data_IF_569077913195
#
_entry.id   IF_569077913195
#
_cell.length_a   1.000
_cell.length_b   1.000
_cell.length_c   1.000
_cell.angle_alpha   90.00
_cell.angle_beta   90.00
_cell.angle_gamma   90.00
#
_symmetry.space_group_name_H-M   'P 1'
#
loop_
_entity.id
_entity.type
_entity.pdbx_description
1 polymer ?
#
# COMPACT_ATOMS: atom_id res chain seq x y z
N UNK A 1 25.02 29.21 -7.67
CA UNK A 1 25.18 28.99 -8.66
C UNK A 1 24.34 27.33 -8.91
N UNK A 2 24.47 26.66 -7.43
CA UNK A 2 23.35 25.53 -7.67
C UNK A 2 22.16 25.77 -7.20
N UNK A 3 21.83 26.55 -6.65
CA UNK A 3 20.30 27.42 -6.25
C UNK A 3 19.68 27.39 -7.68
N UNK A 4 20.27 28.00 -8.33
CA UNK A 4 19.33 28.65 -9.96
C UNK A 4 19.23 27.43 -10.54
N UNK A 5 19.83 26.37 -10.61
CA UNK A 5 20.21 24.99 -11.45
C UNK A 5 19.06 24.40 -10.53
N UNK A 6 18.63 24.30 -8.87
CA UNK A 6 17.77 23.30 -8.30
C UNK A 6 16.11 24.40 -8.64
N UNK A 7 16.01 25.51 -8.48
CA UNK A 7 14.77 26.19 -8.35
C UNK A 7 14.47 25.98 -10.31
N UNK A 8 15.34 25.26 -10.99
CA UNK A 8 14.37 24.87 -12.32
C UNK A 8 13.65 23.51 -11.81
N UNK A 9 14.02 22.89 -10.94
CA UNK A 9 12.95 21.44 -11.05
C UNK A 9 11.46 22.26 -9.51
N UNK A 10 11.35 23.42 -9.45
CA UNK A 10 10.60 23.80 -8.54
C UNK A 10 9.05 23.64 -8.97
N UNK A 11 8.31 23.82 -10.05
CA UNK A 11 7.38 23.43 -11.00
C UNK A 11 6.92 22.24 -10.37
N UNK A 12 8.26 21.18 -10.72
CA UNK A 12 7.70 19.50 -11.02
C UNK A 12 7.96 19.19 -9.22
N UNK A 13 8.20 20.04 -8.49
CA UNK A 13 8.58 19.66 -6.77
C UNK A 13 7.29 20.34 -6.43
N UNK A 14 6.68 21.23 -6.92
CA UNK A 14 5.40 21.37 -6.28
C UNK A 14 4.30 20.22 -6.85
N UNK A 15 4.24 20.40 -8.04
CA UNK A 15 3.32 19.46 -8.27
C UNK A 15 3.47 17.72 -7.52
N UNK A 16 4.72 17.49 -8.13
CA UNK A 16 4.64 15.91 -7.92
C UNK A 16 4.83 14.89 -6.56
N UNK A 17 5.72 16.53 -5.62
CA UNK A 17 5.64 16.40 -4.02
C UNK A 17 4.62 17.64 -3.19
N UNK A 18 5.69 18.67 -3.30
CA UNK A 18 4.12 19.13 -2.41
C UNK A 18 2.88 19.20 -2.32
N UNK A 19 2.13 19.62 -3.29
CA UNK A 19 0.48 19.95 -3.49
C UNK A 19 0.14 18.00 -3.32
N UNK A 20 1.05 16.81 -3.13
CA UNK A 20 0.60 15.80 -2.55
C UNK A 20 0.68 15.33 -1.30
N UNK A 21 1.66 16.70 -0.41
CA UNK A 21 1.04 16.02 1.21
C UNK A 21 -0.11 16.28 1.68
N UNK A 22 -0.57 15.43 2.22
CA UNK A 22 -2.01 15.40 3.16
C UNK A 22 -2.35 16.19 4.21
N UNK A 23 -3.30 16.86 4.52
CA UNK A 23 -3.11 17.33 6.16
C UNK A 23 -1.96 19.02 6.11
N UNK A 24 -1.47 19.28 5.10
CA UNK A 24 -1.00 20.45 5.49
C UNK A 24 -1.37 21.80 6.03
N UNK A 25 -2.76 22.17 5.04
CA UNK A 25 -3.75 23.04 6.25
C UNK A 25 -4.02 22.63 7.36
N UNK A 26 -4.51 21.83 7.70
CA UNK A 26 -5.51 21.43 9.29
C UNK A 26 -4.16 21.27 10.17
N UNK A 27 -2.88 20.82 9.84
CA UNK A 27 -1.54 20.81 10.97
C UNK A 27 -1.61 22.13 11.14
N UNK A 28 -1.29 23.61 9.88
CA UNK A 28 -0.49 24.46 10.36
C UNK A 28 -2.18 25.40 11.06
N UNK A 29 -2.88 24.61 10.71
CA UNK A 29 -4.49 25.65 11.43
C UNK A 29 -4.39 25.10 13.26
N UNK A 30 -4.10 24.06 13.12
CA UNK A 30 -4.09 23.34 14.84
C UNK A 30 -2.77 23.95 15.47
N UNK A 31 -1.77 24.17 14.54
CA UNK A 31 -0.85 24.84 15.31
C UNK A 31 -0.46 26.21 15.71
N UNK A 32 -1.04 26.69 14.84
CA UNK A 32 -1.21 27.70 14.92
C UNK A 32 -1.99 28.61 15.47
N UNK A 33 -3.15 28.08 15.26
CA UNK A 33 -4.31 29.13 15.82
C UNK A 33 -5.59 28.13 16.80
N UNK A 34 -4.71 26.89 17.09
CA UNK A 34 -5.03 26.11 18.23
C UNK A 34 -6.95 25.41 17.85
N UNK A 35 -6.83 25.05 16.86
CA UNK A 35 -8.19 25.06 15.71
C UNK A 35 -8.36 23.08 16.33
N UNK A 36 -9.42 22.75 16.52
CA UNK A 36 -9.62 21.38 16.38
C UNK A 36 -9.07 20.10 14.85
N UNK A 37 -8.60 19.27 15.19
CA UNK A 37 -7.63 18.75 14.30
C UNK A 37 -8.68 17.60 14.00
N UNK A 38 -9.07 17.26 12.33
CA UNK A 38 -10.06 16.81 11.66
C UNK A 38 -9.11 15.65 10.95
N UNK A 39 -8.94 14.73 11.60
CA UNK A 39 -8.02 13.43 10.57
C UNK A 39 -9.09 12.07 11.32
N UNK A 40 -9.98 11.31 9.93
CA UNK A 40 -10.33 10.05 10.25
C UNK A 40 -11.58 10.26 10.02
N UNK A 41 -12.07 11.71 9.36
CA UNK A 41 -13.51 11.83 9.73
C UNK A 41 -13.98 12.15 11.46
N UNK A 42 -12.96 12.71 12.73
CA UNK A 42 -12.67 12.43 13.58
C UNK A 42 -12.38 13.96 14.03
N UNK A 43 -13.45 14.90 15.28
CA UNK A 43 -12.58 15.93 15.53
C UNK A 43 -11.87 15.68 16.97
N UNK A 44 -10.75 16.13 17.26
CA UNK A 44 -9.75 15.70 18.07
C UNK A 44 -9.56 17.65 18.61
N UNK A 45 -9.80 17.68 19.54
CA UNK A 45 -9.90 19.20 20.62
C UNK A 45 -8.90 19.27 20.56
N UNK A 46 -8.03 21.27 20.69
CA UNK A 46 -6.79 21.46 20.63
C UNK A 46 -6.39 20.56 22.33
N UNK A 47 -4.99 20.41 21.78
CA UNK A 47 -4.06 20.08 23.28
C UNK A 47 -4.46 18.91 23.41
N UNK A 48 -5.66 17.79 23.25
CA UNK A 48 -5.49 16.50 23.16
C UNK A 48 -4.25 15.96 23.32
N UNK A 49 -4.63 14.79 24.07
CA UNK A 49 -3.10 14.30 24.14
C UNK A 49 -3.62 13.04 22.58
N UNK A 50 -4.48 12.89 21.77
CA UNK A 50 -4.83 12.07 20.40
C UNK A 50 -4.41 13.68 19.58
N UNK A 51 -4.55 14.77 19.70
CA UNK A 51 -4.50 15.68 19.20
C UNK A 51 -3.25 15.53 18.52
N UNK A 52 -2.47 15.77 19.62
CA UNK A 52 -0.83 15.69 19.67
C UNK A 52 -0.63 14.72 18.43
N UNK A 53 -0.62 13.33 19.04
CA UNK A 53 -0.05 12.53 18.59
C UNK A 53 -0.73 12.09 16.42
N UNK A 54 -1.92 12.74 16.56
CA UNK A 54 -2.29 12.56 14.77
C UNK A 54 -1.60 13.97 14.34
N UNK A 55 -0.84 15.36 15.15
CA UNK A 55 -0.53 16.35 14.68
C UNK A 55 1.54 15.64 13.84
N UNK A 56 1.73 15.16 15.31
CA UNK A 56 2.92 14.17 15.32
C UNK A 56 3.38 13.78 13.97
N UNK A 57 2.22 13.09 13.60
CA UNK A 57 2.33 11.94 12.66
C UNK A 57 2.43 12.49 11.17
N UNK A 58 1.68 13.60 11.18
CA UNK A 58 1.50 14.62 10.11
C UNK A 58 2.65 15.39 10.05
N UNK A 59 3.16 16.05 10.72
CA UNK A 59 4.47 17.02 11.17
C UNK A 59 5.63 16.24 10.19
N UNK A 60 5.90 14.53 10.89
CA UNK A 60 7.09 13.78 10.63
C UNK A 60 6.96 13.54 9.21
N UNK A 61 5.50 13.14 8.33
CA UNK A 61 4.95 13.06 7.14
C UNK A 61 5.89 14.40 6.16
N UNK A 62 5.36 15.35 6.97
CA UNK A 62 5.79 16.82 6.54
C UNK A 62 7.11 17.30 6.19
N UNK A 63 8.16 16.83 7.14
CA UNK A 63 9.57 17.04 7.33
C UNK A 63 10.41 15.97 6.42
N UNK A 64 9.64 14.46 6.28
CA UNK A 64 9.72 13.72 5.28
C UNK A 64 9.84 14.31 3.68
N UNK A 65 8.80 14.63 3.65
CA UNK A 65 8.70 15.18 2.13
C UNK A 65 9.08 16.47 1.95
N UNK A 66 9.52 16.78 2.98
CA UNK A 66 10.13 18.38 2.49
C UNK A 66 11.86 18.26 2.06
N UNK A 67 11.97 16.98 2.99
CA UNK A 67 13.47 16.67 2.66
C UNK A 67 13.46 15.54 1.31
N UNK A 68 12.47 15.23 0.89
CA UNK A 68 12.49 14.38 -0.42
C UNK A 68 12.13 15.76 -1.91
N UNK A 69 11.44 16.94 -1.16
CA UNK A 69 11.36 18.24 -2.37
C UNK A 69 13.16 18.51 -2.75
N UNK A 70 13.88 18.49 -1.31
CA UNK A 70 15.30 18.78 -1.88
C UNK A 70 15.84 18.17 -2.60
N UNK A 71 16.18 16.54 -1.71
CA UNK A 71 16.83 15.68 -2.45
C UNK A 71 16.67 15.36 -3.89
N UNK A 72 15.35 15.06 -4.41
CA UNK A 72 15.03 14.99 -5.79
C UNK A 72 15.89 15.85 -6.61
N UNK A 73 15.94 17.19 -6.23
CA UNK A 73 16.33 17.82 -7.59
C UNK A 73 18.23 17.87 -7.68
N UNK A 74 18.43 17.61 -6.34
CA UNK A 74 19.78 17.30 -6.09
C UNK A 74 20.50 16.20 -6.40
N UNK A 75 19.77 15.10 -6.50
CA UNK A 75 20.14 13.57 -6.83
C UNK A 75 19.94 13.63 -8.47
N UNK A 76 18.53 14.75 -9.10
CA UNK A 76 18.59 14.37 -10.64
C UNK A 76 19.81 15.27 -11.47
N UNK A 77 20.36 16.21 -10.63
CA UNK A 77 20.56 17.47 -11.43
C UNK A 77 22.32 17.65 -11.44
N UNK A 78 22.74 16.89 -9.76
CA UNK A 78 24.24 17.08 -9.79
C UNK A 78 24.50 15.49 -8.85
N UNK A 79 24.14 14.51 -9.35
CA UNK A 79 24.04 12.86 -9.06
C UNK A 79 25.65 12.91 -9.39
N UNK A 80 26.57 13.73 -9.98
CA UNK A 80 27.81 12.97 -10.64
C UNK A 80 29.28 13.92 -10.03
N UNK A 81 28.56 14.98 -9.71
CA UNK A 81 29.61 15.81 -8.96
C UNK A 81 30.14 15.33 -7.92
N UNK A 82 31.23 15.30 -8.13
CA UNK A 82 32.49 14.61 -7.17
C UNK A 82 32.67 15.30 -5.86
N UNK A 83 32.62 16.97 -5.85
CA UNK A 83 32.33 17.44 -4.59
C UNK A 83 30.52 16.98 -3.43
N UNK A 84 29.67 16.98 -4.48
CA UNK A 84 28.57 15.91 -3.58
C UNK A 84 28.84 15.04 -3.21
N UNK A 85 29.26 14.50 -3.96
CA UNK A 85 29.45 12.44 -3.69
C UNK A 85 30.60 12.37 -2.53
N UNK A 86 31.36 13.33 -2.17
CA UNK A 86 32.30 13.12 -1.61
C UNK A 86 31.90 13.38 0.19
N UNK A 87 31.12 14.58 -0.05
CA UNK A 87 30.67 15.13 1.08
C UNK A 87 29.24 14.60 1.65
N UNK A 88 28.21 13.79 0.66
CA UNK A 88 26.81 13.31 1.24
C UNK A 88 26.94 12.06 0.65
N UNK A 89 27.47 11.15 0.03
CA UNK A 89 27.08 10.03 -0.70
C UNK A 89 28.13 8.84 0.61
N UNK A 90 27.17 7.95 1.22
CA UNK A 90 27.99 6.67 1.43
C UNK A 90 29.22 5.88 -0.02
N UNK A 91 30.46 5.71 1.04
CA UNK A 91 31.44 4.90 -0.07
C UNK A 91 30.67 4.00 -0.99
N UNK A 92 29.38 3.12 -0.85
CA UNK A 92 28.57 2.26 -1.21
C UNK A 92 28.62 3.04 -3.01
N UNK A 93 28.38 4.54 -2.75
CA UNK A 93 27.29 5.06 -4.00
C UNK A 93 28.05 6.61 -4.68
N UNK A 94 29.83 6.06 -4.17
CA UNK A 94 30.57 6.76 -4.84
C UNK A 94 31.08 6.64 -6.09
N UNK A 95 30.71 5.06 -6.30
CA UNK A 95 30.56 5.01 -8.31
C UNK A 95 29.67 5.60 -9.28
N UNK A 96 29.93 6.06 -10.45
CA UNK A 96 29.13 6.58 -10.89
C UNK A 96 27.82 5.73 -11.22
N UNK A 97 28.49 4.01 -11.67
CA UNK A 97 27.19 3.12 -11.62
C UNK A 97 26.07 2.70 -10.96
N UNK A 98 27.00 2.94 -9.27
CA UNK A 98 26.19 2.65 -8.49
C UNK A 98 25.02 3.64 -8.15
N UNK A 99 25.30 5.09 -8.15
CA UNK A 99 24.38 6.10 -8.40
C UNK A 99 23.09 6.56 -9.80
N UNK A 100 24.08 5.67 -10.30
CA UNK A 100 22.94 5.79 -11.61
C UNK A 100 21.99 4.28 -11.13
N UNK A 101 22.51 3.53 -10.70
CA UNK A 101 21.61 2.41 -10.77
C UNK A 101 20.29 2.95 -9.60
N UNK A 102 20.89 3.34 -8.47
CA UNK A 102 20.20 3.77 -7.05
C UNK A 102 18.88 5.08 -7.76
N UNK A 103 19.42 6.08 -9.05
CA UNK A 103 18.28 7.05 -9.63
C UNK A 103 17.95 6.10 -9.84
N UNK A 104 18.08 5.06 -11.00
CA UNK A 104 16.83 3.96 -12.05
C UNK A 104 16.23 3.19 -11.08
N UNK A 105 16.10 2.89 -9.92
CA UNK A 105 15.37 2.38 -9.08
C UNK A 105 14.49 2.79 -8.48
N UNK A 106 15.07 4.23 -8.31
CA UNK A 106 13.90 5.28 -7.44
C UNK A 106 13.27 5.38 -9.08
N UNK A 107 13.47 5.65 -9.66
CA UNK A 107 12.38 6.01 -10.85
C UNK A 107 11.75 4.85 -11.06
N UNK A 108 11.84 3.85 -10.95
CA UNK A 108 10.87 2.39 -10.92
C UNK A 108 9.79 2.90 -10.09
N UNK A 109 10.31 3.34 -8.83
CA UNK A 109 9.66 3.42 -7.50
C UNK A 109 8.81 4.59 -7.58
N UNK A 110 9.11 5.26 -8.31
CA UNK A 110 7.94 6.86 -8.61
C UNK A 110 7.01 6.79 -9.68
N UNK A 111 6.88 5.60 -10.70
CA UNK A 111 6.34 5.37 -11.34
C UNK A 111 5.82 4.31 -10.90
N UNK A 112 5.59 3.26 -9.87
CA UNK A 112 4.67 2.48 -9.71
C UNK A 112 3.67 3.22 -8.56
N UNK A 113 4.26 4.30 -7.69
CA UNK A 113 3.64 4.97 -7.23
C UNK A 113 2.39 5.96 -7.59
N UNK A 114 3.39 6.25 -8.70
CA UNK A 114 2.51 6.87 -9.69
C UNK A 114 0.86 6.44 -10.42
N UNK A 115 1.48 5.59 -10.79
CA UNK A 115 0.32 4.32 -11.46
C UNK A 115 -0.31 3.48 -11.40
N UNK A 116 0.27 3.06 -10.07
CA UNK A 116 -0.77 1.67 -8.91
C UNK A 116 -0.95 2.25 -7.28
N UNK A 117 0.06 2.44 -6.45
CA UNK A 117 0.21 2.60 -5.10
C UNK A 117 -0.87 3.63 -5.09
N UNK A 118 -0.50 5.12 -5.83
CA UNK A 118 -1.25 6.12 -5.42
C UNK A 118 -3.00 5.99 -5.78
N UNK A 119 -3.32 5.25 -6.86
CA UNK A 119 -4.37 5.00 -7.53
C UNK A 119 -5.27 4.16 -6.30
N UNK A 120 -4.47 3.08 -5.88
CA UNK A 120 -4.99 2.30 -5.02
C UNK A 120 -5.51 2.96 -3.56
N UNK A 121 -4.57 3.98 -3.35
CA UNK A 121 -4.71 4.49 -1.91
C UNK A 121 -6.06 5.63 -2.26
N UNK A 122 -6.36 6.39 -3.27
CA UNK A 122 -6.98 6.98 -3.75
C UNK A 122 -8.30 6.27 -3.97
N UNK A 123 -8.65 5.19 -4.50
CA UNK A 123 -9.78 4.19 -4.29
C UNK A 123 -10.17 3.95 -2.87
N UNK A 124 -8.80 2.95 -2.20
CA UNK A 124 -9.12 3.00 -0.60
C UNK A 124 -9.78 3.99 -0.04
N UNK A 125 -9.64 5.14 -0.31
CA UNK A 125 -10.28 5.86 0.34
C UNK A 125 -8.83 6.18 2.03
N UNK A 126 -7.35 6.41 1.38
CA UNK A 126 -6.70 6.38 2.49
C UNK A 126 -5.48 7.40 1.84
N UNK A 127 -4.89 8.03 2.98
CA UNK A 127 -3.06 8.15 2.89
C UNK A 127 -2.35 7.31 3.60
N UNK A 128 -0.70 7.55 3.00
CA UNK A 128 0.30 6.30 3.02
C UNK A 128 1.08 7.39 4.00
N UNK A 129 1.18 7.70 4.98
CA UNK A 129 2.50 8.87 5.52
C UNK A 129 3.65 8.29 6.29
N UNK A 130 4.51 8.83 6.00
CA UNK A 130 5.93 8.16 6.61
C UNK A 130 6.00 8.97 8.11
N UNK A 131 6.65 7.92 9.12
CA UNK A 131 6.81 8.54 10.10
C UNK A 131 7.97 8.27 10.55
N UNK A 132 8.87 8.63 11.91
CA UNK A 132 10.14 7.89 12.46
C UNK A 132 10.01 7.08 13.13
N UNK A 133 10.40 5.60 13.05
CA UNK A 133 10.31 4.49 13.85
C UNK A 133 11.60 4.05 14.50
N UNK A 134 11.52 3.31 15.30
CA UNK A 134 13.27 2.83 15.90
C UNK A 134 14.66 2.01 14.89
N UNK A 135 13.40 2.22 13.86
CA UNK A 135 14.54 0.96 13.16
C UNK A 135 14.57 1.86 11.11
N UNK A 136 14.16 3.57 11.47
CA UNK A 136 13.86 4.56 10.66
C UNK A 136 12.69 4.71 9.94
N UNK A 137 12.58 4.81 8.93
CA UNK A 137 11.33 5.55 8.67
C UNK A 137 10.16 4.29 8.12
N UNK A 138 9.26 4.46 8.59
CA UNK A 138 7.77 3.31 8.48
C UNK A 138 6.68 4.16 7.93
N UNK A 139 5.89 3.49 7.02
CA UNK A 139 4.74 3.67 6.58
C UNK A 139 3.59 3.56 7.59
N UNK A 140 2.49 4.17 7.72
CA UNK A 140 1.28 4.09 8.20
C UNK A 140 0.17 4.82 7.41
N UNK A 141 -1.08 4.04 7.46
CA UNK A 141 -2.28 4.71 6.86
C UNK A 141 -2.79 5.23 7.95
N UNK A 142 -3.90 6.49 6.79
CA UNK A 142 -4.54 7.27 7.40
C UNK A 142 -5.72 7.38 6.79
N UNK A 143 -7.27 7.26 7.35
CA UNK A 143 -8.32 7.34 6.28
C UNK A 143 -8.59 8.86 5.88
N UNK A 144 -8.74 9.04 4.71
CA UNK A 144 -9.49 10.25 4.46
C UNK A 144 -10.80 9.94 3.15
N UNK A 145 -11.52 11.11 3.12
CA UNK A 145 -12.48 10.73 1.64
C UNK A 145 -11.66 11.22 0.60
N UNK A 146 -11.61 10.38 -0.56
CA UNK A 146 -10.88 10.85 -1.74
C UNK A 146 -11.75 10.84 -3.05
N UNK A 147 -12.82 10.72 -2.73
CA UNK A 147 -13.92 10.48 -3.61
C UNK A 147 -13.58 12.01 -4.57
N UNK A 148 -12.90 13.38 -4.51
CA UNK A 148 -12.79 13.92 -5.79
C UNK A 148 -11.57 13.58 -6.23
N UNK A 149 -10.21 13.14 -5.92
CA UNK A 149 -9.32 12.79 -5.93
C UNK A 149 -9.26 11.58 -7.43
N UNK A 150 -10.30 10.71 -6.74
CA UNK A 150 -11.03 9.34 -7.40
C UNK A 150 -11.62 9.96 -8.85
N UNK A 151 -12.47 11.14 -8.59
CA UNK A 151 -12.79 10.81 -9.74
C UNK A 151 -11.98 11.63 -10.76
N UNK A 152 -10.87 12.49 -10.42
CA UNK A 152 -10.31 13.11 -11.35
C UNK A 152 -8.83 11.98 -12.30
N UNK A 153 -9.28 10.81 -11.46
CA UNK A 153 -8.03 9.78 -11.73
C UNK A 153 -8.83 9.88 -13.66
N UNK A 154 -7.62 9.13 -14.80
CA UNK A 154 -7.72 9.06 -15.43
C UNK A 154 -6.32 8.14 -16.09
N UNK A 155 -6.65 7.52 -17.78
CA UNK A 155 -5.12 6.89 -18.08
C UNK A 155 -5.02 5.75 -17.29
N UNK A 156 -3.70 4.86 -17.02
CA UNK A 156 -3.61 3.64 -16.09
C UNK A 156 -3.83 3.88 -14.99
N UNK A 157 -4.07 4.94 -13.85
CA UNK A 157 -4.19 5.29 -12.98
C UNK A 157 -5.80 4.52 -12.61
N UNK A 158 -6.38 5.06 -13.77
CA UNK A 158 -8.18 4.57 -13.38
C UNK A 158 -8.27 3.23 -13.82
N UNK A 159 -7.56 2.60 -15.14
CA UNK A 159 -7.51 0.92 -14.71
C UNK A 159 -7.77 0.61 -13.71
N UNK A 160 -6.29 0.85 -13.05
CA UNK A 160 -5.61 0.13 -11.97
C UNK A 160 -7.17 -0.09 -11.20
N UNK A 161 -7.68 1.11 -10.77
CA UNK A 161 -8.83 1.21 -10.01
C UNK A 161 -9.87 0.25 -10.27
N UNK A 162 -10.71 0.47 -11.03
CA UNK A 162 -11.64 -0.45 -12.10
C UNK A 162 -10.96 -1.91 -12.11
N UNK A 163 -9.69 -2.31 -12.26
CA UNK A 163 -9.50 -3.62 -12.21
C UNK A 163 -9.52 -4.09 -10.41
N UNK A 164 -8.95 -2.94 -9.70
CA UNK A 164 -9.55 -3.89 -8.40
C UNK A 164 -10.95 -3.72 -8.18
N UNK A 165 -11.90 -2.89 -8.34
CA UNK A 165 -13.44 -3.48 -8.34
C UNK A 165 -13.79 -4.79 -9.22
N UNK A 166 -13.57 -4.78 -10.18
CA UNK A 166 -13.73 -5.70 -10.75
C UNK A 166 -13.11 -6.97 -10.50
N UNK A 167 -11.99 -7.25 -9.81
CA UNK A 167 -11.29 -8.24 -8.43
C UNK A 167 -12.25 -8.44 -7.74
N UNK A 168 -12.56 -7.52 -6.97
CA UNK A 168 -13.69 -7.59 -5.81
C UNK A 168 -15.24 -7.47 -5.80
N UNK A 169 -15.85 -7.57 -7.43
CA UNK A 169 -16.82 -8.15 -8.12
C UNK A 169 -16.93 -9.40 -8.94
N UNK A 170 -15.82 -10.19 -8.82
CA UNK A 170 -15.34 -11.52 -9.16
C UNK A 170 -15.66 -12.18 -7.88
N UNK A 171 -14.65 -11.60 -6.77
CA UNK A 171 -14.20 -12.55 -5.67
C UNK A 171 -15.56 -13.90 -5.41
N UNK A 172 -16.65 -13.30 -4.86
CA UNK A 172 -17.90 -13.66 -4.44
C UNK A 172 -18.05 -14.69 -5.72
N UNK A 173 -18.11 -14.69 -7.07
CA UNK A 173 -18.41 -15.39 -8.30
C UNK A 173 -17.67 -16.85 -8.07
N UNK A 174 -16.61 -16.57 -7.82
CA UNK A 174 -15.28 -17.20 -7.79
C UNK A 174 -15.46 -18.22 -6.58
N UNK A 175 -15.34 -17.80 -5.39
CA UNK A 175 -15.82 -18.67 -4.05
C UNK A 175 -17.01 -19.13 -4.73
N UNK A 176 -17.95 -19.33 -5.26
CA UNK A 176 -19.41 -19.74 -5.15
C UNK A 176 -19.08 -21.25 -6.28
N UNK A 177 -18.42 -21.05 -7.20
CA UNK A 177 -17.97 -21.75 -7.91
C UNK A 177 -16.83 -22.70 -7.38
N UNK A 178 -15.93 -22.79 -6.41
CA UNK A 178 -15.56 -23.01 -5.79
C UNK A 178 -15.80 -24.12 -4.51
N UNK A 179 -16.94 -23.90 -4.12
CA UNK A 179 -17.55 -24.39 -2.93
C UNK A 179 -18.45 -25.49 -3.27
N UNK A 180 -19.30 -25.42 -4.96
CA UNK A 180 -19.93 -26.05 -5.41
C UNK A 180 -19.09 -27.01 -5.81
N UNK A 181 -17.74 -27.02 -6.38
CA UNK A 181 -17.02 -28.10 -6.95
C UNK A 181 -16.34 -28.71 -5.49
N UNK A 182 -16.25 -28.44 -4.48
CA UNK A 182 -15.71 -28.79 -3.44
C UNK A 182 -16.97 -29.67 -2.44
N UNK A 183 -18.04 -29.20 -2.52
CA UNK A 183 -19.11 -30.06 -2.23
C UNK A 183 -19.65 -31.09 -3.01
N UNK A 184 -19.12 -31.31 -4.54
CA UNK A 184 -19.38 -32.02 -4.88
C UNK A 184 -18.09 -33.48 -4.87
N UNK A 185 -16.98 -33.01 -4.69
CA UNK A 185 -16.25 -33.93 -4.42
C UNK A 185 -15.85 -34.73 -3.03
N UNK A 186 -16.34 -33.01 -1.99
CA UNK A 186 -17.33 -34.15 -0.45
C UNK A 186 -17.87 -35.42 -0.68
N UNK A 187 -19.01 -34.86 -1.36
CA UNK A 187 -20.26 -35.95 -1.82
C UNK A 187 -19.88 -37.39 -2.56
N UNK A 188 -18.84 -37.19 -3.63
CA UNK A 188 -18.60 -38.09 -3.86
C UNK A 188 -17.77 -39.18 -3.30
N UNK A 189 -16.60 -38.69 -2.86
CA UNK A 189 -16.18 -39.06 -1.68
C UNK A 189 -16.81 -40.11 -0.55
N UNK A 190 -17.58 -39.28 0.60
CA UNK A 190 -18.08 -39.19 1.38
C UNK A 190 -19.24 -40.44 0.79
N UNK A 191 -20.65 -39.93 -0.08
CA UNK A 191 -21.66 -40.85 0.06
C UNK A 191 -20.94 -42.07 -1.11
N UNK A 192 -20.58 -41.48 -2.39
CA UNK A 192 -20.28 -42.93 -3.37
C UNK A 192 -19.39 -44.12 -2.69
N UNK A 193 -18.47 -43.31 -2.31
CA UNK A 193 -17.03 -44.41 -2.46
C UNK A 193 -17.68 -44.53 -1.01
N UNK A 194 -17.64 -43.98 0.24
CA UNK A 194 -18.04 -43.98 1.58
C UNK A 194 -19.29 -45.26 1.87
N UNK A 195 -20.53 -45.08 1.14
CA UNK A 195 -21.38 -46.26 0.99
C UNK A 195 -21.02 -47.54 0.45
N UNK A 196 -20.19 -47.13 -0.65
CA UNK A 196 -19.52 -48.71 -1.74
C UNK A 196 -18.85 -49.70 -0.41
N UNK A 197 -17.96 -48.85 -0.19
CA UNK A 197 -16.87 -49.20 1.53
C UNK A 197 -17.72 -50.10 2.43
N UNK A 198 -18.85 -49.59 2.98
CA UNK A 198 -19.61 -49.94 4.12
C UNK A 198 -20.46 -50.98 3.38
N UNK A 199 -20.91 -50.97 2.35
CA UNK A 199 -21.48 -52.11 1.36
C UNK A 199 -20.76 -53.39 1.84
N UNK A 200 -19.41 -53.02 0.78
CA UNK A 200 -18.72 -54.47 0.87
C UNK A 200 -18.59 -55.08 2.05
N UNK A 201 -18.12 -53.97 3.27
CA UNK A 201 -17.85 -54.78 4.72
C UNK A 201 -18.88 -55.34 4.90
N UNK A 202 -20.13 -54.98 4.90
CA UNK A 202 -21.17 -55.21 5.81
C UNK A 202 -21.88 -56.61 4.88
N UNK A 203 -21.30 -57.30 3.50
CA UNK A 203 -21.30 -58.22 2.74
C UNK A 203 -19.92 -59.64 3.62
N UNK A 204 -19.64 -58.57 3.51
CA UNK A 204 -18.12 -60.04 4.20
C UNK A 204 -18.64 -59.97 5.57
N UNK A 205 -18.79 -59.16 6.46
CA UNK A 205 -19.29 -59.65 8.09
C UNK A 205 -20.64 -61.31 7.58
N UNK A 206 -21.77 -60.68 7.16
CA UNK A 206 -22.69 -61.22 6.85
C UNK A 206 -22.02 -62.70 6.10
N UNK A 207 -20.96 -62.81 5.11
CA UNK A 207 -20.69 -63.91 4.76
C UNK A 207 -20.30 -64.90 5.49
N UNK A 208 -19.14 -64.04 6.46
CA UNK A 208 -18.88 -64.79 7.72
C UNK A 208 -19.92 -65.45 8.44
N UNK A 209 -20.75 -64.54 8.96
CA UNK A 209 -21.71 -65.27 10.18
C UNK A 209 -22.44 -66.46 9.60
N UNK A 210 -22.70 -66.22 8.20
CA UNK A 210 -23.44 -67.74 7.85
C UNK A 210 -22.61 -68.98 7.44
N UNK A 211 -21.44 -68.74 7.74
CA UNK A 211 -20.76 -70.07 7.31
C UNK A 211 -20.47 -70.55 8.94
N UNK A 212 -20.87 -69.79 10.14
CA UNK A 212 -20.12 -70.30 11.26
C UNK A 212 -21.74 -71.09 12.22
N UNK A 213 -22.70 -70.90 11.35
CA UNK A 213 -24.30 -71.17 11.69
C UNK A 213 -24.86 -72.04 10.85
N UNK A 214 -23.56 -73.37 10.49
CA UNK A 214 -23.69 -74.19 9.65
C UNK A 214 -22.83 -75.37 9.91
N UNK A 215 -21.88 -75.22 11.75
CA UNK A 215 -21.29 -76.60 12.09
C UNK A 215 -22.07 -77.06 13.29
#
# INVERSE_FOLDING_TARGET
EIVNILLQSAVVVQEEIINQIPFFVELFSYLLFQTELQVENTSYPPNSDEAKKQAENILENLLIQIANSVVQPLLNSLSDVEAIKQNFYTRQLLSTREIEKFRNDLSWKYRLSTYISQPQAIFESRYELFIFAPRGIAKISIYAPRNQELARLSGIPLLVTLAIEFRDALTPRLQSLLSLLGNGVVFVLTRIIGRGIGLIARGIIQGIGNVSLRR
#
